data_IF_019601308280
#
_entry.id   IF_019601308280
#
_cell.length_a   1.000
_cell.length_b   1.000
_cell.length_c   1.000
_cell.angle_alpha   90.00
_cell.angle_beta   90.00
_cell.angle_gamma   90.00
#
_symmetry.space_group_name_H-M   'P 1'
#
loop_
_entity.id
_entity.type
_entity.pdbx_description
1 polymer ?
#
# COMPACT_ATOMS: atom_id res chain seq x y z
N UNK A 1 -46.43 -34.91 27.70
CA UNK A 1 -45.32 -34.32 27.21
C UNK A 1 -44.37 -33.77 27.84
N UNK A 2 -43.01 -33.97 27.96
CA UNK A 2 -41.78 -33.69 29.23
C UNK A 2 -40.99 -32.91 28.54
N UNK A 3 -41.09 -31.16 28.27
CA UNK A 3 -39.86 -30.47 27.78
C UNK A 3 -38.64 -30.65 28.28
N UNK A 4 -38.18 -30.70 27.48
CA UNK A 4 -36.94 -31.02 27.73
C UNK A 4 -36.48 -29.31 27.40
N UNK A 5 -35.67 -28.47 28.48
CA UNK A 5 -35.05 -27.42 27.80
C UNK A 5 -33.66 -27.59 28.12
N UNK A 6 -32.73 -27.63 26.61
CA UNK A 6 -31.55 -27.32 26.73
C UNK A 6 -30.81 -26.43 27.56
N UNK A 7 -30.15 -26.42 28.35
CA UNK A 7 -29.63 -25.63 29.03
C UNK A 7 -28.18 -25.72 28.54
N UNK A 8 -27.97 -24.66 27.44
CA UNK A 8 -26.41 -24.33 27.06
C UNK A 8 -25.15 -23.63 28.45
N UNK A 9 -24.65 -24.43 28.80
CA UNK A 9 -23.58 -24.48 29.80
C UNK A 9 -22.70 -23.99 28.47
N UNK A 10 -22.52 -22.28 28.42
CA UNK A 10 -21.72 -21.83 27.66
C UNK A 10 -20.17 -22.29 28.90
N UNK A 11 -18.99 -22.81 27.81
CA UNK A 11 -17.71 -23.11 28.64
C UNK A 11 -16.99 -21.57 28.41
N UNK A 12 -16.57 -20.95 29.17
CA UNK A 12 -15.93 -20.20 29.11
C UNK A 12 -14.48 -19.35 28.18
N UNK A 13 -14.40 -21.27 28.24
CA UNK A 13 -13.00 -21.59 27.86
C UNK A 13 -13.18 -21.57 25.81
N UNK A 14 -14.48 -22.29 25.41
CA UNK A 14 -15.04 -22.14 24.37
C UNK A 14 -15.20 -20.37 23.82
N UNK A 15 -15.37 -19.30 24.54
CA UNK A 15 -15.26 -18.22 24.13
C UNK A 15 -14.06 -17.56 23.91
N UNK A 16 -12.94 -18.10 24.56
CA UNK A 16 -11.36 -17.78 24.54
C UNK A 16 -10.71 -18.09 23.29
N UNK A 17 -11.23 -19.33 22.96
CA UNK A 17 -10.58 -19.94 21.49
C UNK A 17 -11.47 -19.69 20.62
N UNK A 18 -12.59 -19.35 20.93
CA UNK A 18 -13.04 -18.18 19.58
C UNK A 18 -12.78 -17.38 19.51
N UNK A 19 -12.80 -15.86 20.38
CA UNK A 19 -11.57 -14.65 20.72
C UNK A 19 -10.56 -14.87 19.91
N UNK A 20 -9.34 -15.64 19.72
CA UNK A 20 -8.26 -16.33 19.53
C UNK A 20 -8.14 -16.46 18.74
N UNK A 21 -8.95 -17.22 17.52
CA UNK A 21 -9.34 -17.22 16.78
C UNK A 21 -9.03 -16.13 15.49
N UNK A 22 -9.72 -15.28 15.86
CA UNK A 22 -9.84 -14.01 14.86
C UNK A 22 -8.32 -13.63 14.89
N UNK A 23 -7.67 -13.70 16.09
CA UNK A 23 -6.28 -12.58 15.47
C UNK A 23 -5.49 -13.11 13.78
N UNK A 24 -5.10 -13.90 13.75
CA UNK A 24 -4.73 -14.67 12.49
C UNK A 24 -4.98 -14.13 11.37
N UNK A 25 -5.89 -12.87 10.90
CA UNK A 25 -6.09 -12.51 9.58
C UNK A 25 -5.26 -11.66 9.10
N UNK A 26 -4.71 -12.17 8.23
CA UNK A 26 -3.43 -11.29 6.93
C UNK A 26 -4.61 -10.18 6.60
N UNK A 27 -3.56 -9.15 6.75
CA UNK A 27 -4.17 -7.66 6.81
C UNK A 27 -3.34 -7.50 5.07
N UNK A 28 -4.28 -6.94 4.74
CA UNK A 28 -4.24 -6.46 3.35
C UNK A 28 -4.15 -4.80 3.01
N UNK A 29 -3.75 -4.18 2.38
CA UNK A 29 -3.60 -2.69 1.61
C UNK A 29 -3.61 -2.69 0.84
N UNK A 30 -4.83 -1.79 0.28
CA UNK A 30 -4.95 -1.50 -1.16
C UNK A 30 -3.27 -0.35 -1.78
N UNK A 31 -2.38 -0.92 -2.86
CA UNK A 31 -1.48 -0.08 -3.16
C UNK A 31 -1.26 0.63 -4.35
N UNK A 32 -0.97 1.54 -4.62
CA UNK A 32 -1.05 2.07 -5.80
C UNK A 32 0.54 3.19 -5.78
N UNK A 33 0.71 2.92 -7.24
CA UNK A 33 2.07 3.49 -7.86
C UNK A 33 1.46 4.74 -8.50
N UNK A 34 2.08 5.76 -8.21
CA UNK A 34 2.05 7.04 -9.21
C UNK A 34 3.54 7.43 -9.82
N UNK A 35 3.72 7.51 -10.83
CA UNK A 35 4.94 8.36 -11.84
C UNK A 35 4.47 9.23 -12.70
N UNK A 36 5.16 10.53 -12.20
CA UNK A 36 5.02 11.40 -13.31
C UNK A 36 7.15 11.48 -13.78
N UNK A 37 7.36 11.49 -15.29
CA UNK A 37 8.38 11.45 -15.52
C UNK A 37 7.93 12.37 -16.95
N UNK A 38 8.32 13.90 -16.62
CA UNK A 38 8.07 15.27 -17.34
C UNK A 38 8.86 14.96 -18.91
N UNK A 39 9.69 14.76 -18.87
CA UNK A 39 11.08 14.53 -19.54
C UNK A 39 11.59 13.26 -19.65
N UNK A 40 12.13 12.76 -20.74
CA UNK A 40 13.04 11.74 -20.54
C UNK A 40 12.64 10.19 -20.43
N UNK A 41 11.37 10.00 -20.21
CA UNK A 41 10.60 8.83 -19.66
C UNK A 41 11.90 7.26 -20.18
N UNK A 42 11.83 7.94 -21.51
CA UNK A 42 13.07 6.80 -22.02
C UNK A 42 14.04 6.42 -21.18
N UNK A 43 14.40 6.88 -20.17
CA UNK A 43 16.05 6.70 -19.79
C UNK A 43 15.61 5.96 -18.59
N UNK A 44 13.87 5.99 -18.20
CA UNK A 44 13.55 5.56 -16.38
C UNK A 44 12.48 3.73 -16.86
N UNK A 45 13.15 3.11 -15.65
CA UNK A 45 11.81 1.93 -15.22
C UNK A 45 12.33 2.20 -13.70
N UNK A 46 11.23 1.67 -13.42
CA UNK A 46 10.71 1.31 -11.71
C UNK A 46 10.44 -0.22 -11.36
N UNK A 47 11.21 -0.82 -11.09
CA UNK A 47 10.64 -2.93 -10.35
C UNK A 47 10.26 -2.57 -8.54
N UNK A 48 8.88 -3.01 -8.80
CA UNK A 48 8.64 -3.59 -7.53
C UNK A 48 9.03 -4.93 -7.36
N UNK A 49 9.48 -5.84 -6.35
CA UNK A 49 9.80 -6.69 -5.25
C UNK A 49 8.89 -7.32 -4.60
N UNK A 50 8.43 -8.54 -4.00
CA UNK A 50 8.24 -8.79 -2.95
C UNK A 50 9.21 -8.99 -1.61
N UNK A 51 8.59 -9.05 -0.64
CA UNK A 51 9.56 -9.85 0.41
C UNK A 51 10.78 -11.05 0.14
N UNK A 52 10.38 -12.35 -0.87
CA UNK A 52 11.03 -12.91 -1.40
C UNK A 52 12.18 -13.01 -2.49
N UNK A 53 11.38 -11.72 -2.76
CA UNK A 53 12.13 -11.32 -4.15
C UNK A 53 11.86 -11.21 -5.56
N UNK A 54 10.46 -11.99 -5.70
CA UNK A 54 9.89 -12.04 -6.89
C UNK A 54 9.58 -10.62 -7.41
N UNK A 55 9.70 -10.44 -8.70
CA UNK A 55 9.40 -9.18 -9.55
C UNK A 55 7.56 -9.37 -9.29
N UNK A 56 7.28 -8.32 -8.98
CA UNK A 56 5.83 -7.83 -8.51
C UNK A 56 5.30 -7.41 -10.32
N UNK A 57 6.03 -6.47 -10.57
CA UNK A 57 5.76 -5.46 -11.63
C UNK A 57 6.84 -4.40 -11.83
N UNK A 58 7.21 -4.44 -12.94
CA UNK A 58 8.43 -3.33 -13.94
C UNK A 58 7.14 -2.42 -14.78
N UNK A 59 7.67 -0.88 -14.47
CA UNK A 59 7.30 0.00 -14.78
C UNK A 59 7.66 0.75 -15.84
N UNK A 60 7.70 1.28 -16.98
CA UNK A 60 8.17 1.79 -17.99
C UNK A 60 7.10 3.00 -18.66
N UNK A 61 7.64 3.68 -19.67
CA UNK A 61 6.99 4.28 -20.62
C UNK A 61 6.77 3.27 -21.44
N UNK A 62 5.43 2.68 -21.92
CA UNK A 62 5.47 1.40 -22.99
C UNK A 62 5.76 1.71 -24.23
N UNK A 63 5.88 2.96 -24.32
CA UNK A 63 6.36 3.07 -26.43
C UNK A 63 7.77 3.58 -26.17
N UNK A 64 8.10 3.64 -25.21
CA UNK A 64 9.73 4.18 -24.99
C UNK A 64 10.68 3.10 -23.85
N UNK A 65 10.11 2.41 -23.64
CA UNK A 65 10.64 2.01 -22.20
C UNK A 65 12.03 1.66 -22.40
N UNK A 66 12.93 2.67 -21.75
CA UNK A 66 14.51 2.48 -21.23
C UNK A 66 15.07 2.52 -22.97
N UNK A 67 14.89 3.19 -23.94
CA UNK A 67 15.41 3.24 -25.12
C UNK A 67 15.89 4.63 -25.50
N UNK A 68 16.08 5.57 -24.47
CA UNK A 68 16.52 7.07 -24.28
C UNK A 68 15.82 8.08 -24.84
N UNK A 69 14.71 8.01 -25.29
CA UNK A 69 13.82 9.02 -25.45
C UNK A 69 13.46 9.84 -24.97
N UNK A 70 13.60 11.21 -25.34
CA UNK A 70 13.10 12.54 -24.58
C UNK A 70 11.61 12.60 -24.38
N UNK A 71 10.78 12.12 -24.14
CA UNK A 71 9.46 12.47 -23.95
C UNK A 71 8.53 11.73 -22.68
N UNK A 72 7.77 12.51 -22.52
CA UNK A 72 7.02 12.72 -20.82
C UNK A 72 6.36 11.07 -21.27
N UNK A 73 6.04 10.71 -19.33
CA UNK A 73 5.27 9.61 -19.35
C UNK A 73 5.06 10.04 -18.00
N UNK A 74 3.47 9.59 -17.78
CA UNK A 74 2.73 9.97 -16.75
C UNK A 74 1.63 8.80 -16.03
N UNK A 75 1.58 8.18 -15.30
CA UNK A 75 0.88 6.80 -14.69
C UNK A 75 0.29 7.03 -13.71
N UNK A 76 -0.81 6.03 -12.86
CA UNK A 76 -0.98 5.56 -11.49
C UNK A 76 -1.13 4.39 -11.93
N UNK A 77 -0.99 3.16 -11.39
CA UNK A 77 -0.65 1.97 -11.57
C UNK A 77 -1.11 1.45 -9.86
N UNK A 78 -2.73 0.53 -10.00
CA UNK A 78 -3.09 -0.56 -9.12
C UNK A 78 -2.34 -1.34 -9.33
N UNK A 79 -2.07 -1.89 -8.09
CA UNK A 79 -1.56 -3.31 -7.64
C UNK A 79 -2.27 -3.85 -6.86
N UNK A 80 -3.27 -3.22 -6.40
CA UNK A 80 -4.69 -4.00 -5.64
C UNK A 80 -3.98 -4.15 -4.19
N UNK A 81 -4.78 -5.14 -3.36
CA UNK A 81 -4.60 -5.16 -2.04
C UNK A 81 -3.60 -6.33 -1.85
N UNK A 82 -2.45 -5.40 -1.64
CA UNK A 82 -1.05 -6.34 -1.07
C UNK A 82 -1.26 -6.70 0.24
N UNK A 83 -0.67 -8.00 0.77
CA UNK A 83 -0.30 -8.37 2.44
C UNK A 83 0.61 -7.54 2.78
N UNK A 84 0.48 -7.18 4.18
CA UNK A 84 1.27 -6.56 5.02
C UNK A 84 2.54 -7.03 4.79
N UNK A 85 3.82 -6.43 4.86
CA UNK A 85 4.64 -6.96 4.51
C UNK A 85 6.15 -5.76 3.65
N UNK A 86 6.99 -6.82 4.07
CA UNK A 86 8.44 -5.52 3.29
C UNK A 86 8.30 -5.83 2.13
N UNK A 87 8.86 -4.73 1.19
CA UNK A 87 8.48 -4.91 -0.37
C UNK A 87 9.67 -3.98 -0.67
N UNK A 88 10.34 -4.37 -2.17
CA UNK A 88 11.79 -2.96 -3.08
C UNK A 88 11.38 -2.68 -3.86
N UNK A 89 11.50 -1.35 -3.60
CA UNK A 89 11.48 -1.05 -4.87
C UNK A 89 12.91 0.02 -5.77
N UNK A 90 13.25 -1.18 -6.61
CA UNK A 90 14.39 -0.56 -7.39
C UNK A 90 14.26 0.35 -8.73
N UNK A 91 14.82 1.84 -8.64
CA UNK A 91 14.52 2.75 -9.86
C UNK A 91 15.70 2.59 -10.49
N UNK A 92 15.57 3.24 -11.52
CA UNK A 92 16.95 2.87 -12.57
C UNK A 92 16.21 4.13 -13.83
N UNK A 93 17.28 4.77 -13.00
CA UNK A 93 17.63 6.49 -14.53
C UNK A 93 18.94 5.67 -15.05
N UNK A 94 18.94 6.16 -16.43
CA UNK A 94 20.44 5.64 -17.54
C UNK A 94 21.32 6.94 -17.12
N UNK A 95 21.15 8.15 -16.66
CA UNK A 95 22.34 8.69 -16.78
C UNK A 95 22.52 9.24 -15.58
N UNK A 96 21.85 8.67 -14.21
CA UNK A 96 21.84 9.01 -12.99
C UNK A 96 21.87 10.68 -12.92
N UNK A 97 21.19 11.06 -13.26
CA UNK A 97 20.82 12.57 -12.81
C UNK A 97 19.38 13.00 -12.41
N UNK A 98 18.41 11.87 -12.05
CA UNK A 98 17.37 12.23 -11.93
C UNK A 98 15.82 12.09 -12.92
N UNK A 99 14.92 12.14 -12.11
CA UNK A 99 13.83 11.97 -13.27
C UNK A 99 13.34 13.34 -14.02
N UNK A 100 14.33 14.64 -14.47
CA UNK A 100 14.68 15.45 -14.77
C UNK A 100 13.84 16.48 -14.19
N UNK A 101 13.62 18.03 -14.15
CA UNK A 101 12.59 18.73 -14.08
C UNK A 101 11.76 18.18 -12.54
N UNK A 102 10.59 18.21 -12.22
CA UNK A 102 9.34 18.09 -11.45
C UNK A 102 9.37 16.55 -11.65
N UNK A 103 10.04 15.75 -11.53
CA UNK A 103 9.80 14.11 -12.37
C UNK A 103 9.64 13.35 -10.93
N UNK A 104 8.39 12.58 -10.77
CA UNK A 104 8.96 11.71 -9.50
C UNK A 104 7.82 10.55 -9.32
N UNK A 105 8.71 9.61 -8.34
CA UNK A 105 7.70 8.83 -8.41
C UNK A 105 6.85 8.11 -6.94
N UNK A 106 5.69 8.02 -6.53
CA UNK A 106 5.34 8.25 -5.19
C UNK A 106 4.15 6.59 -4.88
N UNK A 107 4.16 5.96 -4.08
CA UNK A 107 3.63 4.72 -3.43
C UNK A 107 2.87 5.01 -2.39
N UNK A 108 1.47 4.48 -2.80
CA UNK A 108 0.73 4.53 -1.42
C UNK A 108 0.12 3.08 -1.12
N UNK A 109 -0.20 3.08 0.20
CA UNK A 109 -0.82 1.87 0.76
C UNK A 109 -1.78 2.80 1.85
N UNK A 110 -3.10 1.66 1.18
CA UNK A 110 -4.33 2.20 2.22
C UNK A 110 -4.61 3.92 2.19
N UNK A 111 -3.89 4.62 1.33
CA UNK A 111 -4.47 6.06 1.12
C UNK A 111 -2.88 6.70 1.53
N UNK A 112 -2.00 6.34 2.13
CA UNK A 112 -0.96 6.86 2.61
C UNK A 112 0.38 6.62 2.36
N UNK A 113 1.05 8.21 2.08
CA UNK A 113 1.90 7.47 1.40
C UNK A 113 3.16 6.89 1.98
N UNK A 114 3.75 5.89 1.11
CA UNK A 114 4.80 4.93 2.06
C UNK A 114 6.08 5.14 1.46
N UNK A 115 6.06 5.82 0.05
CA UNK A 115 7.30 6.06 -0.72
C UNK A 115 6.78 7.30 -1.32
N UNK A 116 8.11 8.05 -1.35
CA UNK A 116 8.10 9.83 -2.53
C UNK A 116 9.41 10.05 -2.59
N UNK A 117 9.39 10.04 -4.03
CA UNK A 117 10.96 10.06 -4.43
C UNK A 117 11.05 11.01 -5.66
N UNK A 118 11.56 12.16 -5.53
CA UNK A 118 11.47 13.43 -6.61
C UNK A 118 13.03 13.53 -7.62
N UNK A 119 14.22 13.16 -6.77
CA UNK A 119 15.26 13.00 -7.15
C UNK A 119 16.27 11.55 -7.20
N UNK A 120 16.92 10.69 -8.08
CA UNK A 120 17.49 9.74 -7.50
C UNK A 120 18.95 9.99 -7.95
N UNK A 121 19.50 9.53 -6.50
CA UNK A 121 21.09 9.43 -6.60
C UNK A 121 21.35 7.95 -6.65
N UNK A 122 21.92 7.75 -7.85
CA UNK A 122 22.39 6.04 -8.14
C UNK A 122 22.16 5.01 -8.16
N UNK A 123 20.92 4.21 -9.16
CA UNK A 123 20.66 3.02 -8.76
C UNK A 123 19.96 2.94 -7.27
N UNK A 124 18.50 3.57 -6.61
CA UNK A 124 18.48 3.65 -5.63
C UNK A 124 17.68 2.42 -5.57
N UNK A 125 17.95 1.47 -4.43
CA UNK A 125 17.09 0.59 -3.60
C UNK A 125 16.09 0.97 -2.47
N UNK A 126 15.03 0.88 -2.43
CA UNK A 126 14.40 1.28 -1.49
C UNK A 126 13.58 0.43 -0.82
N UNK A 127 13.50 0.44 0.54
CA UNK A 127 12.53 -1.00 1.15
C UNK A 127 11.45 0.14 1.84
N UNK A 128 10.20 -0.64 1.19
CA UNK A 128 8.71 -0.54 1.41
C UNK A 128 8.53 -1.25 2.72
N UNK A 129 7.98 -0.91 3.64
CA UNK A 129 7.51 -1.21 4.61
C UNK A 129 5.66 -1.04 4.67
N UNK A 130 4.89 -2.24 4.14
CA UNK A 130 3.26 -2.21 4.09
C UNK A 130 2.84 -2.56 5.44
N UNK A 131 2.66 -1.61 6.14
CA UNK A 131 1.98 -2.09 7.41
C UNK A 131 0.02 -1.99 7.34
N UNK A 132 -0.25 -2.14 7.95
CA UNK A 132 -1.98 -1.97 7.97
C UNK A 132 -2.16 -0.40 8.14
N UNK A 133 -2.36 -0.06 7.49
CA UNK A 133 -3.21 1.22 7.54
C UNK A 133 -4.51 1.19 7.84
N UNK A 134 -4.73 1.66 9.03
CA UNK A 134 -5.79 1.15 9.72
C UNK A 134 -6.85 2.57 9.31
N UNK A 135 -7.80 2.13 8.31
CA UNK A 135 -8.66 3.14 8.43
C UNK A 135 -9.31 3.27 9.92
N UNK A 136 -9.11 4.16 10.02
CA UNK A 136 -9.62 5.05 11.30
C UNK A 136 -10.90 5.01 10.68
N UNK A 137 -12.13 4.03 11.08
CA UNK A 137 -13.25 4.58 11.17
C UNK A 137 -13.55 5.58 12.30
N UNK A 138 -14.19 6.63 11.42
CA UNK A 138 -14.51 7.83 12.28
C UNK A 138 -14.94 7.56 13.72
N UNK A 139 -14.39 7.54 14.67
CA UNK A 139 -14.57 7.65 15.88
C UNK A 139 -16.50 8.49 16.27
N UNK A 140 -17.54 8.21 15.61
CA UNK A 140 -18.44 8.87 15.74
C UNK A 140 -18.60 8.64 17.53
N UNK A 141 -18.23 9.78 17.68
CA UNK A 141 -18.30 10.35 19.09
C UNK A 141 -19.99 10.48 19.25
N UNK A 142 -20.56 10.10 20.21
CA UNK A 142 -22.20 10.28 20.23
C UNK A 142 -22.17 11.90 21.02
N UNK A 143 -22.12 12.66 20.41
CA UNK A 143 -23.26 14.12 20.78
C UNK A 143 -23.92 13.56 22.00
N UNK A 144 -23.41 13.60 22.92
CA UNK A 144 -24.85 13.78 24.42
C UNK A 144 -25.37 15.48 24.00
N UNK A 145 -26.62 15.63 23.84
CA UNK A 145 -27.62 15.73 23.86
C UNK A 145 -27.68 16.97 25.70
N UNK A 146 -27.31 17.68 25.38
CA UNK A 146 -27.12 18.90 26.72
C UNK A 146 -28.79 19.02 26.73
N UNK A 147 -29.39 18.30 27.54
CA UNK A 147 -30.96 19.01 27.83
C UNK A 147 -30.40 20.01 28.82
N UNK A 148 -31.16 21.42 28.44
CA UNK A 148 -30.82 22.46 29.27
C UNK A 148 -32.58 22.49 29.89
N UNK A 149 -32.54 21.78 31.08
CA UNK A 149 -34.17 22.22 32.16
C UNK A 149 -33.94 23.95 32.21
N UNK A 150 -35.26 24.46 31.63
CA UNK A 150 -35.31 26.01 31.91
C UNK A 150 -36.37 25.41 33.15
#
# INVERSE_FOLDING_TARGET
>A
MKNITPTIKMNWLTLIIIFIGFYSISQTSQVDVEINWPQWSGENYVIIYDNAGNEIIRICNPTNCYNGSSVAYSTTIDLGCLPNGTYRARLWDRYNDGWNGSGYIRITSGGSVVFDQTYLVEHQEAVIILLLAAVEEPVVVPHKKLIFKG
#
